data_IF_347685351722
#
_entry.id   IF_347685351722
#
_cell.length_a   1.000
_cell.length_b   1.000
_cell.length_c   1.000
_cell.angle_alpha   90.00
_cell.angle_beta   90.00
_cell.angle_gamma   90.00
#
_symmetry.space_group_name_H-M   'P 1'
#
loop_
_entity.id
_entity.type
_entity.pdbx_description
1 polymer ?
#
# COMPACT_ATOMS: atom_id res chain seq x y z
N UNK A 1 12.03 -25.64 19.95
CA UNK A 1 13.41 -24.73 19.63
C UNK A 1 14.25 -24.17 18.62
N UNK A 2 14.54 -22.95 18.79
CA UNK A 2 14.84 -22.43 17.51
C UNK A 2 16.57 -22.76 17.86
N UNK A 3 17.62 -22.31 17.02
CA UNK A 3 18.70 -22.85 16.77
C UNK A 3 19.26 -21.30 16.95
N UNK A 4 20.32 -20.75 17.96
CA UNK A 4 20.28 -19.57 18.31
C UNK A 4 21.37 -19.08 16.72
N UNK A 5 22.04 -19.76 15.99
CA UNK A 5 22.71 -19.13 14.62
C UNK A 5 21.43 -18.78 13.62
N UNK A 6 20.10 -19.08 13.79
CA UNK A 6 19.56 -18.61 12.52
C UNK A 6 18.74 -17.56 12.94
N UNK A 7 18.91 -16.91 14.45
CA UNK A 7 18.61 -15.31 14.84
C UNK A 7 19.73 -14.20 13.89
N UNK A 8 18.81 -13.85 13.04
CA UNK A 8 19.66 -12.32 12.06
C UNK A 8 19.89 -11.75 13.28
N UNK A 9 21.02 -11.71 14.15
CA UNK A 9 21.15 -10.62 14.80
C UNK A 9 23.26 -10.45 14.78
N UNK A 10 23.95 -11.27 14.40
CA UNK A 10 25.29 -10.65 13.93
C UNK A 10 25.43 -9.75 13.26
N UNK A 11 26.08 -8.60 13.84
CA UNK A 11 26.51 -7.49 12.98
C UNK A 11 27.31 -7.46 11.98
N UNK A 12 27.71 -8.33 11.65
CA UNK A 12 28.58 -9.02 10.46
C UNK A 12 27.94 -9.05 9.55
N UNK A 13 26.83 -9.51 9.33
CA UNK A 13 25.21 -9.84 8.40
C UNK A 13 25.01 -8.61 7.87
N UNK A 14 25.09 -7.12 8.40
CA UNK A 14 24.45 -5.79 8.14
C UNK A 14 24.57 -5.66 6.98
N UNK A 15 25.55 -5.83 6.17
CA UNK A 15 26.40 -5.72 4.94
C UNK A 15 25.22 -6.71 3.83
N UNK A 16 25.08 -8.08 4.22
CA UNK A 16 24.33 -8.26 3.06
C UNK A 16 22.76 -8.66 3.68
N UNK A 17 22.21 -7.92 4.68
CA UNK A 17 20.89 -6.87 5.35
C UNK A 17 20.56 -6.14 4.40
N UNK A 18 21.67 -5.24 4.04
CA UNK A 18 21.65 -3.60 3.58
C UNK A 18 21.49 -4.28 1.92
N UNK A 19 22.54 -4.91 1.41
CA UNK A 19 22.04 -5.13 0.26
C UNK A 19 20.72 -6.24 -0.73
N UNK A 20 20.56 -6.50 0.24
CA UNK A 20 19.17 -7.02 0.32
C UNK A 20 17.72 -6.28 0.25
N UNK A 21 17.73 -5.24 1.41
CA UNK A 21 17.30 -3.95 1.29
C UNK A 21 16.89 -3.34 -0.56
N UNK A 22 18.29 -3.11 -0.63
CA UNK A 22 18.42 -2.47 -1.97
C UNK A 22 17.41 -3.35 -3.00
N UNK A 23 17.81 -4.61 -3.09
CA UNK A 23 16.93 -5.54 -3.64
C UNK A 23 15.86 -5.44 -3.91
N UNK A 24 15.06 -5.68 -2.40
CA UNK A 24 13.77 -5.52 -2.65
C UNK A 24 12.73 -4.56 -2.85
N UNK A 25 13.73 -2.82 -2.39
CA UNK A 25 13.25 -1.94 -3.21
C UNK A 25 13.13 -1.96 -4.74
N UNK A 26 14.36 -2.00 -5.29
CA UNK A 26 14.28 -2.54 -6.94
C UNK A 26 13.02 -3.61 -6.85
N UNK A 27 12.94 -4.42 -6.36
CA UNK A 27 11.55 -5.67 -6.82
C UNK A 27 10.23 -4.58 -6.74
N UNK A 28 10.21 -4.34 -5.46
CA UNK A 28 9.04 -3.38 -5.05
C UNK A 28 9.04 -2.14 -6.17
N UNK A 29 9.86 -1.21 -6.99
CA UNK A 29 9.88 -0.31 -7.61
C UNK A 29 9.33 -1.11 -9.45
N UNK A 30 9.36 -2.47 -9.54
CA UNK A 30 8.75 -3.15 -10.68
C UNK A 30 7.60 -4.05 -10.56
N UNK A 31 7.19 -4.06 -9.58
CA UNK A 31 5.89 -4.03 -9.00
C UNK A 31 4.68 -3.54 -9.47
N UNK A 32 5.03 -2.57 -9.75
CA UNK A 32 3.80 -1.52 -10.75
C UNK A 32 3.90 -0.69 -11.51
N UNK A 33 3.36 -0.40 -12.84
CA UNK A 33 3.20 1.35 -13.00
C UNK A 33 2.82 1.88 -12.69
N UNK A 34 2.88 3.50 -12.82
CA UNK A 34 1.57 4.58 -12.58
C UNK A 34 1.63 5.34 -13.74
N UNK A 35 0.34 5.69 -14.30
CA UNK A 35 0.30 7.09 -14.94
C UNK A 35 -1.06 7.78 -14.35
N UNK A 36 -0.92 8.95 -14.50
CA UNK A 36 -1.60 10.05 -14.30
C UNK A 36 -2.37 10.78 -15.62
N UNK A 37 -3.73 11.22 -15.28
CA UNK A 37 -3.78 12.42 -16.32
C UNK A 37 -4.99 13.54 -15.48
N UNK A 38 -4.40 14.46 -15.65
CA UNK A 38 -5.57 15.60 -15.46
C UNK A 38 -6.47 16.33 -16.73
N UNK A 39 -7.60 15.98 -16.35
CA UNK A 39 -8.65 16.79 -17.34
C UNK A 39 -9.62 17.38 -16.71
N UNK A 40 -10.42 18.63 -17.86
CA UNK A 40 -11.91 19.33 -17.12
C UNK A 40 -11.10 20.37 -17.25
N UNK A 41 -12.04 21.17 -17.15
CA UNK A 41 -12.18 22.55 -16.94
C UNK A 41 -12.93 23.64 -15.95
N UNK A 42 -12.31 24.50 -15.93
CA UNK A 42 -13.04 25.20 -14.41
C UNK A 42 -12.69 24.25 -13.35
N UNK A 43 -14.39 24.55 -12.66
CA UNK A 43 -14.05 23.98 -11.05
C UNK A 43 -14.56 22.41 -11.29
N UNK A 44 -13.87 21.86 -12.54
CA UNK A 44 -14.54 20.36 -12.39
C UNK A 44 -13.09 19.75 -13.46
N UNK A 45 -12.23 19.83 -12.50
CA UNK A 45 -10.81 19.26 -13.02
C UNK A 45 -10.77 17.99 -12.44
N UNK A 46 -10.00 16.86 -12.86
CA UNK A 46 -10.14 15.43 -12.80
C UNK A 46 -9.15 14.78 -13.12
N UNK A 47 -8.44 14.34 -12.14
CA UNK A 47 -7.04 13.49 -12.02
C UNK A 47 -7.15 12.65 -11.97
N UNK A 48 -7.36 11.59 -13.23
CA UNK A 48 -7.06 10.06 -12.89
C UNK A 48 -6.38 9.54 -13.11
N UNK A 49 -5.88 8.59 -11.78
CA UNK A 49 -4.48 7.78 -11.45
C UNK A 49 -4.82 6.10 -11.42
N UNK A 50 -4.03 5.44 -13.12
CA UNK A 50 -4.08 4.66 -12.82
C UNK A 50 -2.73 3.77 -12.73
N UNK A 51 -2.92 2.55 -11.80
CA UNK A 51 -2.02 2.15 -10.96
C UNK A 51 -2.07 0.26 -11.62
N UNK A 52 -1.32 0.19 -12.46
CA UNK A 52 -1.27 -1.31 -13.64
C UNK A 52 -0.37 -1.99 -12.29
N UNK A 53 -0.40 -3.22 -11.98
CA UNK A 53 0.01 -4.60 -11.49
C UNK A 53 1.03 -5.26 -12.59
N UNK A 54 1.98 -5.68 -12.33
CA UNK A 54 3.41 -5.97 -12.77
C UNK A 54 3.77 -7.25 -12.27
N UNK A 55 3.02 -7.65 -11.58
CA UNK A 55 3.12 -9.18 -10.56
C UNK A 55 1.93 -9.98 -11.16
N UNK A 56 2.78 -11.31 -11.06
CA UNK A 56 2.32 -12.86 -11.57
C UNK A 56 0.96 -13.08 -10.27
N UNK A 57 0.42 -12.42 -9.31
CA UNK A 57 -0.34 -12.46 -7.90
C UNK A 57 -0.72 -11.13 -7.89
N UNK A 58 -1.88 -11.20 -6.92
CA UNK A 58 -2.72 -10.09 -6.58
C UNK A 58 -1.53 -8.76 -6.28
N UNK A 59 -1.99 -7.29 -6.33
CA UNK A 59 -1.20 -6.45 -5.83
C UNK A 59 -1.40 -5.38 -4.98
N UNK A 60 -1.08 -5.63 -3.51
CA UNK A 60 -0.23 -6.82 -2.96
C UNK A 60 -0.79 -7.98 -2.51
N UNK A 61 0.23 -8.77 -2.44
CA UNK A 61 0.03 -10.28 -1.86
C UNK A 61 0.83 -10.38 -0.80
N UNK A 62 0.22 -11.85 -0.13
CA UNK A 62 0.97 -11.95 0.74
C UNK A 62 0.16 -11.73 2.36
N UNK A 63 0.74 -11.56 3.36
CA UNK A 63 0.27 -11.49 4.36
C UNK A 63 -0.79 -10.31 4.66
N UNK A 64 -1.90 -10.56 4.82
CA UNK A 64 -2.75 -9.19 4.73
C UNK A 64 -3.00 -8.18 5.69
N UNK A 65 -2.85 -8.67 7.08
CA UNK A 65 -2.71 -7.56 8.06
C UNK A 65 -1.77 -6.67 8.03
N UNK A 66 -1.76 -4.81 8.45
CA UNK A 66 -0.87 -4.35 8.46
C UNK A 66 -0.16 -4.10 7.34
N UNK A 67 -0.38 -4.43 6.00
CA UNK A 67 0.25 -4.37 5.10
C UNK A 67 -0.51 -3.59 3.81
N UNK A 68 -0.05 -2.58 3.91
CA UNK A 68 -1.27 -1.11 2.56
C UNK A 68 -0.12 -1.11 1.66
N UNK A 69 -0.60 -0.50 0.46
CA UNK A 69 -0.33 0.23 -0.88
C UNK A 69 -1.57 0.97 -1.07
N UNK A 70 -1.04 2.30 -0.72
CA UNK A 70 -1.89 3.47 -1.35
C UNK A 70 -1.49 4.90 -2.40
N UNK A 71 -2.40 5.59 -2.99
CA UNK A 71 -2.22 6.42 -3.46
C UNK A 71 -2.15 7.83 -3.02
N UNK A 72 -0.94 8.80 -2.49
CA UNK A 72 -0.98 10.22 -2.06
C UNK A 72 -0.89 10.80 -3.73
N UNK A 73 -2.02 11.43 -3.93
CA UNK A 73 -2.05 12.52 -4.97
C UNK A 73 -1.90 13.89 -4.23
N UNK A 74 -1.24 14.74 -4.59
CA UNK A 74 -0.86 16.59 -4.82
C UNK A 74 -1.28 17.17 -6.04
N UNK A 75 -1.97 18.57 -5.62
CA UNK A 75 -2.69 19.13 -6.75
C UNK A 75 -1.63 20.43 -6.59
N UNK A 76 -0.70 20.93 -7.41
CA UNK A 76 -0.52 22.43 -7.25
C UNK A 76 -0.89 23.42 -8.38
N UNK A 77 -0.65 24.56 -7.86
CA UNK A 77 -0.98 25.70 -8.71
C UNK A 77 -0.39 26.36 -9.92
N UNK A 78 -0.24 27.24 -10.62
CA UNK A 78 0.85 27.72 -11.37
C UNK A 78 2.11 28.21 -10.98
N UNK A 79 1.79 28.27 -9.72
CA UNK A 79 2.90 29.31 -8.77
C UNK A 79 3.97 28.22 -7.74
N UNK A 80 3.45 27.08 -8.45
CA UNK A 80 3.86 25.52 -7.67
C UNK A 80 3.65 25.26 -6.61
N UNK A 81 2.64 26.41 -5.69
CA UNK A 81 1.83 25.76 -4.46
C UNK A 81 1.06 24.84 -4.13
N UNK A 82 0.99 23.96 -3.14
CA UNK A 82 0.49 23.29 -2.87
C UNK A 82 -1.02 22.59 -2.75
N UNK A 83 -2.29 23.02 -3.75
CA UNK A 83 -3.60 23.43 -3.19
C UNK A 83 -4.27 22.27 -3.01
N UNK A 84 -3.74 21.08 -2.76
CA UNK A 84 -4.68 19.52 -2.78
C UNK A 84 -3.75 19.03 -2.55
N UNK A 85 -4.33 17.62 -1.65
CA UNK A 85 -3.36 16.86 -1.16
C UNK A 85 -4.25 15.58 -0.33
N UNK A 86 -4.27 14.20 -1.02
CA UNK A 86 -5.11 13.12 -0.26
C UNK A 86 -4.10 11.66 -0.11
N UNK A 87 -4.05 11.12 0.70
CA UNK A 87 -3.30 10.26 1.05
C UNK A 87 -2.17 10.68 2.08
N UNK A 88 -2.20 11.27 2.97
CA UNK A 88 -1.08 12.16 3.43
C UNK A 88 -0.16 11.23 5.02
N UNK A 89 0.64 10.58 5.03
CA UNK A 89 1.79 9.65 5.65
C UNK A 89 2.20 10.98 6.59
N UNK A 90 2.03 10.82 7.88
CA UNK A 90 2.99 11.23 9.10
C UNK A 90 4.14 10.68 8.81
N UNK A 91 5.41 10.50 8.83
CA UNK A 91 6.31 10.07 9.24
C UNK A 91 6.90 10.30 10.81
N UNK A 92 6.20 11.38 11.77
CA UNK A 92 6.62 11.39 12.67
C UNK A 92 6.08 11.02 13.77
N UNK A 93 4.02 10.36 13.25
CA UNK A 93 3.31 9.32 14.07
C UNK A 93 2.87 8.44 13.53
N UNK A 94 3.63 7.91 11.94
CA UNK A 94 3.63 6.70 11.50
C UNK A 94 2.06 6.55 11.29
N UNK A 95 1.23 7.64 11.11
CA UNK A 95 -0.51 7.46 10.71
C UNK A 95 -0.83 7.94 8.99
N UNK A 96 -1.40 7.42 8.41
CA UNK A 96 -1.63 7.28 6.91
C UNK A 96 -3.24 8.13 7.78
N UNK A 97 -3.84 9.36 6.96
CA UNK A 97 -4.40 10.19 7.33
C UNK A 97 -5.67 9.32 6.15
N UNK A 98 -6.86 8.72 6.32
CA UNK A 98 -7.72 8.50 5.68
C UNK A 98 -8.95 9.67 5.56
N UNK A 99 -8.34 10.15 4.13
CA UNK A 99 -9.62 11.45 3.58
C UNK A 99 -10.46 10.33 2.85
N UNK A 100 -11.87 11.20 2.39
CA UNK A 100 -12.89 10.62 1.29
C UNK A 100 -12.13 9.70 0.54
N UNK A 101 -11.40 11.02 -0.34
CA UNK A 101 -10.52 9.98 -1.53
C UNK A 101 -9.81 9.27 -1.45
N UNK A 102 -9.36 8.68 -0.48
CA UNK A 102 -8.27 7.83 -0.27
C UNK A 102 -8.14 6.63 -0.95
N UNK A 103 -7.21 6.45 -1.99
CA UNK A 103 -7.22 4.65 -2.24
C UNK A 103 -6.25 3.89 -1.62
N UNK A 104 -6.49 3.06 -1.02
CA UNK A 104 -5.67 2.15 -0.53
C UNK A 104 -5.86 0.60 -0.90
N UNK A 105 -5.08 0.00 -1.10
CA UNK A 105 -5.39 -1.34 -2.23
C UNK A 105 -4.26 -2.47 -0.63
N UNK A 106 -5.44 -3.30 -0.10
CA UNK A 106 -5.36 -4.02 1.41
C UNK A 106 -6.49 -5.06 1.38
N UNK A 107 -6.40 -5.88 2.13
CA UNK A 107 -7.00 -7.39 2.51
C UNK A 107 -7.70 -7.28 3.82
N UNK A 108 -9.16 -6.76 4.38
CA UNK A 108 -9.50 -7.39 5.85
C UNK A 108 -10.18 -8.42 5.98
N UNK A 109 -9.58 -9.16 6.65
CA UNK A 109 -10.02 -10.30 7.55
C UNK A 109 -11.19 -10.26 8.27
N UNK A 110 -11.56 -11.03 8.64
CA UNK A 110 -12.27 -10.76 10.31
C UNK A 110 -12.93 -12.65 10.85
N UNK A 111 -13.88 -12.44 11.64
CA UNK A 111 -14.31 -13.35 11.87
C UNK A 111 -15.96 -13.34 11.94
N UNK A 112 -16.58 -14.45 11.12
CA UNK A 112 -18.20 -14.27 10.93
C UNK A 112 -18.62 -14.78 12.59
N UNK A 113 -19.90 -14.25 12.43
CA UNK A 113 -20.91 -14.09 13.87
C UNK A 113 -20.91 -14.96 14.56
N UNK A 114 -20.74 -16.47 13.69
CA UNK A 114 -20.92 -17.72 14.45
C UNK A 114 -19.50 -18.24 14.97
N UNK A 115 -18.83 -18.31 14.24
CA UNK A 115 -17.61 -18.42 15.28
C UNK A 115 -16.81 -17.34 16.08
N UNK A 116 -17.26 -16.34 16.24
CA UNK A 116 -17.17 -15.34 17.34
C UNK A 116 -17.98 -15.84 18.34
N UNK A 117 -19.04 -15.86 18.23
CA UNK A 117 -20.35 -16.60 19.36
C UNK A 117 -20.03 -17.42 20.00
N UNK A 118 -19.19 -18.69 19.11
CA UNK A 118 -18.54 -19.86 19.49
C UNK A 118 -17.02 -19.43 20.54
N UNK A 119 -16.50 -18.83 20.42
CA UNK A 119 -15.08 -18.39 20.83
C UNK A 119 -15.37 -16.93 22.23
N UNK A 120 -16.78 -16.90 22.05
CA UNK A 120 -16.97 -15.99 23.13
C UNK A 120 -16.41 -14.14 22.94
N UNK A 121 -16.08 -14.07 21.73
CA UNK A 121 -15.67 -12.87 21.03
C UNK A 121 -16.73 -11.96 20.02
N UNK A 122 -18.11 -11.97 20.46
CA UNK A 122 -19.34 -11.23 19.61
C UNK A 122 -18.68 -9.87 19.50
N UNK A 123 -17.83 -8.89 20.05
CA UNK A 123 -17.65 -7.82 19.63
C UNK A 123 -16.81 -7.64 18.08
N UNK A 124 -16.35 -8.68 17.86
CA UNK A 124 -15.50 -9.35 16.81
C UNK A 124 -16.20 -10.02 15.04
N UNK A 125 -17.51 -9.88 15.79
CA UNK A 125 -18.62 -10.38 14.92
C UNK A 125 -18.43 -9.75 13.42
N UNK A 126 -18.15 -10.43 12.11
CA UNK A 126 -18.01 -9.73 11.25
C UNK A 126 -17.26 -8.17 10.92
N UNK A 127 -16.33 -7.92 12.04
CA UNK A 127 -15.60 -6.89 11.68
C UNK A 127 -14.29 -7.54 11.78
N UNK A 128 -13.16 -6.32 11.09
CA UNK A 128 -11.85 -6.17 10.51
C UNK A 128 -11.12 -6.71 11.77
N UNK A 129 -10.34 -8.01 12.32
CA UNK A 129 -9.35 -8.25 12.89
C UNK A 129 -7.91 -8.73 12.66
N UNK A 130 -7.04 -8.44 13.47
CA UNK A 130 -5.75 -8.83 13.28
C UNK A 130 -5.07 -10.41 13.89
N UNK A 131 -6.82 -11.05 14.05
CA UNK A 131 -6.42 -12.08 14.84
C UNK A 131 -5.96 -13.35 13.62
N UNK A 132 -5.25 -13.56 13.25
CA UNK A 132 -5.02 -14.27 11.37
C UNK A 132 -5.42 -15.53 11.48
N UNK A 133 -5.39 -16.66 12.48
CA UNK A 133 -5.84 -18.05 12.70
C UNK A 133 -6.97 -18.29 13.17
N UNK A 134 -7.87 -16.81 14.27
CA UNK A 134 -8.96 -16.90 14.10
C UNK A 134 -10.03 -16.45 12.36
N UNK A 135 -9.37 -15.34 11.75
CA UNK A 135 -10.24 -15.06 10.84
C UNK A 135 -10.54 -16.11 9.52
N UNK A 136 -11.82 -16.16 9.84
CA UNK A 136 -12.09 -17.44 8.87
C UNK A 136 -13.08 -16.71 7.63
N UNK A 137 -13.30 -15.52 7.30
CA UNK A 137 -13.98 -14.62 6.30
C UNK A 137 -12.90 -13.30 6.04
N UNK A 138 -13.20 -13.02 4.55
CA UNK A 138 -12.81 -12.04 4.02
C UNK A 138 -13.73 -10.70 3.65
N UNK A 139 -13.37 -10.03 4.79
CA UNK A 139 -14.40 -8.69 4.68
C UNK A 139 -14.24 -7.36 3.84
N UNK A 140 -12.63 -7.79 3.27
CA UNK A 140 -12.66 -6.42 2.22
C UNK A 140 -11.34 -7.29 1.69
N UNK A 141 -11.38 -6.92 0.20
CA UNK A 141 -9.93 -7.54 -0.79
C UNK A 141 -10.16 -6.94 -2.00
N UNK A 142 -9.86 -5.40 -2.11
CA UNK A 142 -10.05 -4.58 -3.48
C UNK A 142 -8.43 -4.37 -4.15
N UNK A 143 -7.55 -5.85 -3.79
CA UNK A 143 -6.18 -5.64 -4.06
C UNK A 143 -6.17 -6.04 -5.92
N UNK A 144 -5.29 -5.20 -6.97
CA UNK A 144 -5.31 -5.69 -8.07
C UNK A 144 -5.03 -6.92 -9.07
N UNK A 145 -5.78 -7.87 -9.35
CA UNK A 145 -5.59 -9.00 -10.29
C UNK A 145 -4.19 -9.24 -10.86
N UNK A 146 -3.86 -10.01 -10.98
CA UNK A 146 -2.34 -10.13 -11.93
C UNK A 146 -3.05 -10.46 -13.55
N UNK A 147 -1.91 -10.45 -14.14
CA UNK A 147 -1.98 -10.22 -15.74
C UNK A 147 -2.56 -11.58 -16.17
N UNK A 148 -3.80 -11.40 -17.39
CA UNK A 148 -4.30 -12.89 -17.89
C UNK A 148 -5.20 -13.55 -17.01
N UNK A 149 -5.32 -13.23 -15.75
CA UNK A 149 -6.56 -13.48 -14.62
C UNK A 149 -8.12 -13.12 -15.25
N UNK A 150 -8.98 -14.37 -15.30
CA UNK A 150 -10.43 -14.19 -15.32
C UNK A 150 -11.21 -14.10 -13.58
N UNK A 151 -12.21 -13.14 -13.80
CA UNK A 151 -12.79 -13.39 -12.82
C UNK A 151 -13.22 -14.74 -12.42
N UNK A 152 -13.87 -15.46 -13.21
CA UNK A 152 -13.80 -16.82 -12.80
C UNK A 152 -12.87 -17.76 -11.80
N UNK A 153 -11.75 -17.75 -12.65
CA UNK A 153 -9.94 -18.48 -12.06
C UNK A 153 -9.83 -17.86 -10.84
N UNK A 154 -10.43 -16.67 -10.60
CA UNK A 154 -10.01 -15.78 -8.92
C UNK A 154 -11.17 -16.49 -7.72
N UNK A 155 -11.97 -16.05 -8.25
CA UNK A 155 -13.16 -17.10 -7.93
C UNK A 155 -12.62 -18.44 -7.03
N UNK A 156 -13.11 -18.97 -8.28
CA UNK A 156 -12.63 -20.75 -7.96
C UNK A 156 -11.14 -21.20 -6.48
N UNK A 157 -10.60 -20.02 -6.62
CA UNK A 157 -9.14 -20.02 -5.86
C UNK A 157 -9.87 -19.40 -4.61
N UNK A 158 -11.06 -19.00 -3.96
CA UNK A 158 -10.92 -18.38 -3.03
C UNK A 158 -10.26 -16.86 -3.37
N UNK A 159 -10.18 -16.48 -3.73
CA UNK A 159 -8.82 -15.17 -4.53
C UNK A 159 -9.91 -13.86 -5.16
N UNK A 160 -11.69 -14.33 -5.07
CA UNK A 160 -12.36 -13.41 -5.65
C UNK A 160 -11.98 -11.73 -4.74
N UNK A 161 -12.16 -10.73 -5.42
CA UNK A 161 -12.07 -9.60 -4.77
C UNK A 161 -13.19 -9.52 -4.21
N UNK A 162 -12.91 -8.67 -2.93
CA UNK A 162 -14.35 -8.51 -1.88
C UNK A 162 -14.64 -6.94 -1.93
N UNK A 163 -15.37 -6.13 -2.39
CA UNK A 163 -15.90 -4.41 -2.47
C UNK A 163 -15.15 -4.24 -3.31
N UNK A 164 -15.05 -4.86 -4.77
CA UNK A 164 -14.03 -3.67 -5.40
C UNK A 164 -14.50 -5.57 -6.63
N UNK A 165 -14.74 -5.15 -7.85
CA UNK A 165 -14.93 -5.55 -8.92
C UNK A 165 -13.57 -5.02 -10.29
N UNK A 166 -13.36 -6.02 -11.02
CA UNK A 166 -11.95 -6.34 -12.18
C UNK A 166 -12.64 -7.20 -13.42
N UNK A 167 -13.08 -6.28 -14.29
CA UNK A 167 -12.87 -7.46 -15.30
C UNK A 167 -12.33 -8.16 -16.11
N UNK A 168 -12.66 -9.09 -17.09
CA UNK A 168 -11.74 -10.01 -17.72
C UNK A 168 -10.39 -9.18 -18.45
N UNK A 169 -9.08 -9.50 -17.80
CA UNK A 169 -8.14 -8.77 -18.51
C UNK A 169 -7.96 -7.80 -17.82
N UNK A 170 -8.82 -7.54 -16.71
CA UNK A 170 -8.35 -5.97 -16.13
C UNK A 170 -7.35 -6.21 -14.37
N UNK A 171 -6.01 -6.23 -15.14
CA UNK A 171 -4.75 -5.88 -13.74
C UNK A 171 -4.60 -4.70 -13.59
N UNK A 172 -5.07 -3.96 -13.87
CA UNK A 172 -5.37 -2.51 -13.23
C UNK A 172 -6.27 -1.86 -12.29
N UNK A 173 -6.36 -0.72 -11.87
CA UNK A 173 -7.16 0.00 -10.78
C UNK A 173 -7.35 1.30 -11.88
N UNK A 174 -8.20 2.27 -11.72
CA UNK A 174 -8.30 3.50 -11.96
C UNK A 174 -8.94 4.20 -10.78
N UNK A 175 -8.66 5.39 -10.05
CA UNK A 175 -9.15 6.10 -9.22
C UNK A 175 -8.79 7.90 -9.57
N UNK A 176 -10.24 8.12 -9.71
CA UNK A 176 -10.37 9.71 -9.98
C UNK A 176 -10.48 10.47 -9.27
N UNK A 177 -9.83 11.90 -8.95
CA UNK A 177 -9.70 12.83 -8.20
C UNK A 177 -10.51 14.22 -8.38
N UNK A 178 -11.43 14.52 -7.95
CA UNK A 178 -12.06 16.20 -7.61
C UNK A 178 -10.53 16.79 -7.26
N UNK A 179 -10.09 17.61 -7.82
CA UNK A 179 -9.06 18.85 -7.87
C UNK A 179 -9.89 19.93 -8.02
N UNK A 180 -9.04 21.20 -6.49
CA UNK A 180 -8.94 22.29 -7.52
C UNK A 180 -9.21 22.56 -8.71
N UNK A 181 -9.89 23.77 -8.93
CA UNK A 181 -10.11 24.73 -10.13
C UNK A 181 -8.71 25.35 -11.12
N UNK A 182 -7.39 25.47 -9.57
CA UNK A 182 -6.31 26.18 -9.74
C UNK A 182 -5.54 25.79 -9.98
N UNK A 183 -5.92 24.14 -10.76
CA UNK A 183 -5.01 22.94 -10.14
C UNK A 183 -3.89 23.17 -11.69
N UNK A 184 -2.96 23.32 -11.84
CA UNK A 184 -1.96 23.37 -13.02
C UNK A 184 -1.18 21.79 -13.12
N UNK A 185 -0.93 21.18 -12.32
CA UNK A 185 -0.41 20.19 -11.87
C UNK A 185 -0.47 19.36 -10.97
N UNK A 186 -0.36 17.80 -11.59
CA UNK A 186 -0.47 17.17 -10.26
C UNK A 186 0.60 16.12 -10.23
N UNK A 187 0.76 15.70 -9.28
CA UNK A 187 1.79 14.11 -8.91
C UNK A 187 1.24 12.70 -8.08
N UNK A 188 1.44 12.44 -8.87
CA UNK A 188 0.45 10.50 -8.30
C UNK A 188 1.86 10.26 -7.65
N UNK A 189 2.08 9.30 -5.98
CA UNK A 189 2.76 8.94 -5.63
C UNK A 189 1.98 7.41 -5.34
N UNK A 190 2.96 6.47 -5.49
CA UNK A 190 2.37 4.80 -5.37
C UNK A 190 3.28 4.79 -3.98
N UNK A 191 2.83 4.50 -2.87
CA UNK A 191 3.32 3.84 -1.60
C UNK A 191 3.50 2.72 -1.48
N UNK A 192 4.21 2.12 -0.75
CA UNK A 192 3.63 0.85 0.33
C UNK A 192 4.15 0.66 1.68
N UNK A 193 4.16 -0.07 2.49
CA UNK A 193 3.94 0.35 3.66
C UNK A 193 4.10 -1.46 4.25
N UNK A 194 5.36 -1.93 5.23
CA UNK A 194 5.22 -3.20 5.34
C UNK A 194 4.46 -3.42 6.70
N UNK A 195 4.01 -2.63 7.73
CA UNK A 195 3.12 -2.92 8.65
C UNK A 195 2.90 -1.57 9.21
N UNK A 196 1.57 -1.52 9.63
CA UNK A 196 0.78 -0.13 9.61
C UNK A 196 0.60 0.32 11.15
N UNK A 197 0.59 1.63 11.62
CA UNK A 197 0.45 2.20 13.25
C UNK A 197 -0.53 0.73 13.75
N UNK A 198 -1.77 0.82 13.08
CA UNK A 198 -2.45 -0.12 14.25
C UNK A 198 -2.32 -1.82 14.10
N UNK A 199 -1.71 -2.42 13.25
CA UNK A 199 -1.56 -3.82 13.53
C UNK A 199 -0.28 -3.68 14.33
N UNK A 200 0.40 -3.08 14.43
CA UNK A 200 1.98 -2.75 15.29
C UNK A 200 1.27 -2.24 16.82
N UNK A 201 0.18 -1.87 17.04
CA UNK A 201 -0.41 -1.35 18.75
C UNK A 201 -0.96 -2.59 18.42
N UNK A 202 -1.83 -3.14 17.80
CA UNK A 202 -2.40 -4.55 18.12
C UNK A 202 -1.09 -5.85 18.88
N UNK A 203 -0.24 -6.00 17.94
CA UNK A 203 0.85 -7.22 18.21
C UNK A 203 1.91 -6.07 19.90
N UNK A 204 1.84 -4.52 20.16
CA UNK A 204 2.41 -4.55 20.96
C UNK A 204 1.80 -5.19 22.04
N UNK A 205 -0.11 -4.69 21.79
CA UNK A 205 -0.95 -5.08 23.10
C UNK A 205 -1.12 -6.42 23.90
N UNK A 206 -1.24 -7.44 22.46
CA UNK A 206 -1.10 -9.08 22.35
C UNK A 206 -0.50 -9.96 21.80
N UNK A 207 0.66 -9.40 21.55
CA UNK A 207 1.61 -10.46 21.02
C UNK A 207 3.52 -10.90 22.26
N UNK A 208 2.69 -10.53 23.42
CA UNK A 208 3.48 -10.61 24.76
C UNK A 208 4.84 -10.02 24.54
N UNK A 209 5.73 -10.61 24.84
CA UNK A 209 7.61 -9.90 25.02
C UNK A 209 8.00 -9.85 23.52
N UNK A 210 7.40 -10.13 22.77
CA UNK A 210 7.88 -9.70 21.12
C UNK A 210 7.03 -8.90 20.57
N UNK A 211 5.52 -8.47 20.85
CA UNK A 211 5.38 -7.79 20.20
C UNK A 211 5.30 -6.40 21.34
N UNK A 212 5.99 -6.45 22.69
CA UNK A 212 6.50 -5.50 23.39
C UNK A 212 7.73 -5.19 22.61
N UNK A 213 8.95 -6.44 22.27
CA UNK A 213 9.61 -5.47 21.19
C UNK A 213 9.62 -4.91 20.08
N UNK A 214 8.87 -5.56 19.30
CA UNK A 214 8.24 -4.88 17.98
C UNK A 214 7.72 -3.53 18.80
N UNK A 215 6.46 -2.91 19.71
CA UNK A 215 6.62 -1.91 19.84
C UNK A 215 7.52 -0.94 20.49
N UNK A 216 8.84 -1.33 20.62
CA UNK A 216 9.97 -0.59 20.88
C UNK A 216 10.80 -0.16 19.64
N UNK A 217 10.59 -1.59 18.76
CA UNK A 217 11.66 -1.02 17.17
C UNK A 217 10.77 0.10 16.51
N UNK A 218 9.48 -0.14 16.91
CA UNK A 218 8.53 0.90 16.42
C UNK A 218 9.04 2.06 16.27
N UNK A 219 8.75 2.53 17.47
CA UNK A 219 8.66 3.97 18.29
C UNK A 219 10.12 4.64 17.64
N UNK A 220 10.91 4.04 16.81
CA UNK A 220 12.46 4.16 16.67
C UNK A 220 11.82 4.43 14.99
N UNK A 221 11.61 4.09 13.99
CA UNK A 221 11.90 4.12 12.80
C UNK A 221 9.93 3.77 12.25
N UNK A 222 9.14 3.59 12.91
CA UNK A 222 8.02 3.68 12.62
C UNK A 222 7.17 3.10 11.21
N UNK A 223 7.88 2.24 10.40
CA UNK A 223 8.19 1.65 9.44
C UNK A 223 7.54 2.38 8.09
N UNK A 224 8.48 3.22 7.86
CA UNK A 224 8.55 4.39 6.76
C UNK A 224 7.97 3.84 5.41
N UNK A 225 6.82 4.38 4.99
CA UNK A 225 6.70 3.54 3.25
C UNK A 225 7.80 4.04 2.73
N UNK A 226 7.92 2.76 1.43
CA UNK A 226 8.35 2.87 0.39
C UNK A 226 7.98 3.48 -0.92
N UNK A 227 8.67 4.41 -1.91
CA UNK A 227 7.83 4.20 -2.89
C UNK A 227 7.58 3.28 -3.91
N UNK A 228 7.13 3.20 -4.33
CA UNK A 228 7.05 2.01 -5.47
C UNK A 228 6.71 2.97 -7.21
N UNK A 229 6.49 4.04 -6.95
CA UNK A 229 6.23 4.16 -8.79
C UNK A 229 5.76 5.67 -8.26
N UNK A 230 6.01 6.89 -8.86
CA UNK A 230 5.60 8.24 -9.34
C UNK A 230 5.35 8.92 -10.66
N UNK A 231 4.68 10.03 -10.66
CA UNK A 231 4.32 10.65 -11.93
C UNK A 231 3.84 11.55 -11.69
N UNK A 232 3.83 12.71 -12.89
CA UNK A 232 3.15 14.01 -12.73
C UNK A 232 2.37 14.03 -13.74
N UNK A 233 1.60 15.09 -14.15
CA UNK A 233 0.77 16.01 -15.22
C UNK A 233 0.88 16.96 -15.01
N UNK A 234 1.26 17.79 -15.37
CA UNK A 234 2.48 17.58 -17.17
C UNK A 234 3.55 16.66 -16.45
N UNK A 235 4.24 16.35 -17.32
CA UNK A 235 5.56 15.29 -17.06
C UNK A 235 6.43 16.39 -16.47
N UNK A 236 6.98 16.46 -15.64
CA UNK A 236 8.52 16.87 -15.17
C UNK A 236 9.31 16.57 -15.99
N UNK A 237 9.80 18.13 -16.72
CA UNK A 237 11.06 17.61 -17.54
C UNK A 237 12.32 17.82 -17.07
N UNK A 238 12.76 16.02 -17.32
CA UNK A 238 13.91 15.80 -16.82
C UNK A 238 15.26 16.21 -17.66
N UNK A 239 15.48 17.61 -17.54
CA UNK A 239 16.97 18.14 -18.40
C UNK A 239 18.03 17.23 -17.43
N UNK A 240 18.39 15.67 -17.90
CA UNK A 240 19.57 15.11 -17.37
C UNK A 240 20.27 15.47 -17.87
N UNK A 241 21.81 16.48 -17.83
CA UNK A 241 22.77 17.42 -17.80
C UNK A 241 23.60 16.44 -18.91
N UNK A 242 23.69 15.55 -20.19
CA UNK A 242 24.48 14.70 -20.68
C UNK A 242 25.75 15.34 -20.40
N UNK A 243 26.96 14.82 -19.24
CA UNK A 243 28.04 15.01 -18.99
C UNK A 243 28.66 13.83 -19.94
N UNK A 244 29.15 14.47 -21.45
CA UNK A 244 30.15 13.62 -22.11
C UNK A 244 31.09 13.65 -21.38
N UNK A 245 32.02 12.75 -20.43
CA UNK A 245 33.60 12.67 -20.45
C UNK A 245 34.24 12.95 -22.06
N UNK A 246 34.75 14.21 -21.87
CA UNK A 246 36.18 14.21 -23.17
C UNK A 246 37.18 13.04 -22.75
N UNK A 247 37.49 12.02 -23.26
CA UNK A 247 38.54 11.10 -23.75
C UNK A 247 39.69 11.55 -22.46
#
# INVERSE_FOLDING_TARGET
>A
MQDSRWRLNSTGDAANLNVTIIRAREMLQKAATLSVTLTGAGPNKIATVRVTNQTGHKLPTGYPEGRRIWLNLRAYDEDNNLIYESGVYNPSTGVLTEDAAIKIYEAKQGMSSDLATLLQMPENANQPTFHFVLNNLVLKDNRIPPRGFTASALNQRGLKPVGATYTAGQYWDETAYTVPAGTARVAATLYYQTASKEYIDFLRTRGGVDGAALGTLWDTSKSPPEIMAAVSEPPLPYYLPIIRRSN
#
